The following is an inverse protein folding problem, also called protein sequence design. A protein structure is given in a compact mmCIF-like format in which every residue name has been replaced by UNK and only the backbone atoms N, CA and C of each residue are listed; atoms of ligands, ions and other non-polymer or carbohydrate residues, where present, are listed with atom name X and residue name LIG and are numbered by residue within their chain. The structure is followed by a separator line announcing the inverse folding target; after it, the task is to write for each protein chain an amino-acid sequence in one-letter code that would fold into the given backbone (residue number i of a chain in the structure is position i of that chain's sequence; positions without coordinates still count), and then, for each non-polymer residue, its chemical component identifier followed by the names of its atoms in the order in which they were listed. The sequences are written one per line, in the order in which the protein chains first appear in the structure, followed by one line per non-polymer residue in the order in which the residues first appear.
data_IF_523817718271
#
_entry.id   IF_523817718271
#
_cell.length_a   1.000
_cell.length_b   1.000
_cell.length_c   1.000
_cell.angle_alpha   90.00
_cell.angle_beta   90.00
_cell.angle_gamma   90.00
#
_symmetry.space_group_name_H-M   'P 1'
#
loop_
_entity.id
_entity.type
_entity.pdbx_description
1 polymer ?
#
# COMPACT_ATOMS: atom_id res chain seq x y z
N UNK A 1 20.43 19.09 9.70
CA UNK A 1 19.42 18.03 10.01
C UNK A 1 18.12 18.58 8.82
N UNK A 2 17.45 19.25 8.91
CA UNK A 2 16.38 19.69 8.31
C UNK A 2 16.27 18.85 6.50
N UNK A 3 17.53 19.39 5.97
CA UNK A 3 17.89 19.07 4.53
C UNK A 3 18.13 17.39 5.08
N UNK A 4 18.50 16.36 5.62
CA UNK A 4 18.71 15.00 6.12
C UNK A 4 17.34 14.52 6.02
N UNK A 5 15.96 15.25 6.85
CA UNK A 5 14.94 15.21 6.98
C UNK A 5 13.89 15.09 6.10
N UNK A 6 14.08 15.93 4.93
CA UNK A 6 13.41 16.39 3.55
C UNK A 6 14.03 15.13 2.43
N UNK A 7 15.44 14.63 2.21
CA UNK A 7 15.74 13.58 1.57
C UNK A 7 15.44 12.20 2.22
N UNK A 8 15.55 12.10 3.48
CA UNK A 8 14.70 10.89 4.10
C UNK A 8 13.29 10.79 3.56
N UNK A 9 12.71 12.26 4.03
CA UNK A 9 11.15 11.39 3.64
C UNK A 9 10.80 11.60 2.25
N UNK A 10 11.85 12.29 0.95
CA UNK A 10 10.94 11.77 -0.38
C UNK A 10 12.05 10.88 -0.25
N UNK A 11 12.58 9.65 0.18
CA UNK A 11 13.31 8.37 -0.19
C UNK A 11 12.08 7.60 0.38
N UNK A 12 11.21 7.88 1.80
CA UNK A 12 10.48 6.90 2.08
C UNK A 12 8.78 7.22 1.56
N UNK A 13 8.94 7.96 0.46
CA UNK A 13 7.68 8.82 -0.32
C UNK A 13 7.72 8.11 -1.24
N UNK A 14 8.83 7.75 -2.03
CA UNK A 14 9.02 7.12 -3.07
C UNK A 14 9.36 5.71 -3.06
N UNK A 15 9.04 5.10 -1.79
CA UNK A 15 9.33 3.59 -1.62
C UNK A 15 8.42 3.37 -1.39
N UNK A 16 7.06 3.70 -0.86
CA UNK A 16 6.01 3.82 -0.36
C UNK A 16 5.21 3.93 -1.81
N UNK A 17 5.49 4.73 -2.48
CA UNK A 17 5.12 4.87 -3.91
C UNK A 17 4.79 3.47 -4.76
N UNK A 18 6.17 2.91 -4.55
CA UNK A 18 6.64 1.46 -5.21
C UNK A 18 6.02 0.25 -5.11
N UNK A 19 5.48 0.40 -3.50
CA UNK A 19 5.04 -0.71 -2.39
C UNK A 19 3.27 -0.42 -3.23
N UNK A 20 2.86 0.29 -3.03
CA UNK A 20 1.17 0.66 -3.41
C UNK A 20 0.96 0.70 -4.40
N UNK A 21 1.71 0.69 -5.63
CA UNK A 21 1.44 0.88 -6.85
C UNK A 21 1.49 -0.71 -7.44
N UNK A 22 2.37 -1.50 -6.74
CA UNK A 22 1.98 -2.70 -6.97
C UNK A 22 1.03 -3.44 -6.02
N UNK A 23 0.51 -3.21 -4.73
CA UNK A 23 -0.58 -3.36 -4.34
C UNK A 23 -2.15 -3.35 -5.03
N UNK A 24 -1.87 -2.21 -5.61
CA UNK A 24 -3.17 -1.59 -6.32
C UNK A 24 -3.36 -1.80 -7.73
N UNK A 25 -2.80 -1.97 -7.97
CA UNK A 25 -2.65 -2.14 -9.72
C UNK A 25 -1.95 -3.21 -9.88
N UNK A 26 -1.14 -4.30 -9.51
CA UNK A 26 -0.81 -6.07 -9.77
C UNK A 26 -2.13 -6.92 -9.82
N UNK A 27 -2.88 -6.06 -9.63
CA UNK A 27 -4.15 -7.70 -9.81
C UNK A 27 -4.85 -7.33 -11.51
N UNK A 28 -5.01 -5.79 -11.54
CA UNK A 28 -5.71 -5.18 -12.91
C UNK A 28 -4.79 -6.05 -13.61
N UNK A 29 -3.17 -5.50 -13.70
CA UNK A 29 -2.05 -5.85 -14.57
C UNK A 29 -1.93 -7.46 -14.67
N UNK A 30 -1.85 -7.89 -13.79
CA UNK A 30 -1.98 -9.73 -14.22
C UNK A 30 -2.89 -9.84 -14.78
N UNK A 31 -4.13 -9.29 -14.88
CA UNK A 31 -5.44 -9.83 -15.62
C UNK A 31 -5.22 -9.46 -16.71
N UNK A 32 -4.53 -8.57 -17.47
CA UNK A 32 -4.21 -7.88 -18.38
C UNK A 32 -5.09 -6.83 -18.84
N UNK A 33 -5.97 -6.23 -17.78
CA UNK A 33 -6.52 -5.25 -17.65
C UNK A 33 -6.24 -3.98 -17.90
N UNK A 34 -5.30 -3.77 -17.73
CA UNK A 34 -4.03 -2.85 -17.55
C UNK A 34 -3.07 -2.64 -18.20
N UNK A 35 -2.29 -1.89 -18.62
CA UNK A 35 -0.68 -1.82 -19.03
C UNK A 35 0.17 -1.38 -17.90
N UNK A 36 1.04 -1.89 -17.65
CA UNK A 36 1.93 -0.96 -16.70
C UNK A 36 1.79 0.33 -16.51
N UNK A 37 2.46 0.75 -17.79
CA UNK A 37 2.85 2.36 -17.85
C UNK A 37 1.16 3.10 -17.66
N UNK A 38 0.28 2.66 -17.96
CA UNK A 38 -0.82 3.06 -17.92
C UNK A 38 -1.57 3.04 -16.44
N UNK A 39 -1.39 1.28 -16.18
CA UNK A 39 -1.08 2.32 -14.56
C UNK A 39 -0.66 2.95 -13.45
N UNK A 40 0.82 3.32 -14.20
CA UNK A 40 1.31 4.47 -13.39
C UNK A 40 0.45 6.07 -13.77
N UNK A 41 0.33 6.08 -15.07
CA UNK A 41 -0.07 6.98 -15.49
C UNK A 41 -1.39 7.50 -14.47
N UNK A 42 -2.10 6.69 -14.40
CA UNK A 42 -3.63 7.01 -13.47
C UNK A 42 -3.16 7.01 -11.71
N UNK A 43 -2.58 6.20 -11.32
CA UNK A 43 -1.78 6.00 -10.25
C UNK A 43 -0.94 7.30 -9.62
N UNK A 44 -0.29 8.43 -10.64
CA UNK A 44 0.38 9.42 -10.24
C UNK A 44 -0.58 10.58 -10.03
N UNK A 45 -1.45 11.07 -10.58
CA UNK A 45 -2.22 12.16 -10.01
C UNK A 45 -3.78 11.37 -9.28
N UNK A 46 -4.05 10.79 -9.31
CA UNK A 46 -4.58 9.91 -8.23
C UNK A 46 -4.09 9.80 -6.54
N UNK A 47 -2.87 10.05 -6.65
CA UNK A 47 -2.25 9.74 -5.72
C UNK A 47 -1.78 10.92 -4.76
N UNK A 48 -1.44 11.99 -6.13
CA UNK A 48 -1.32 13.41 -5.55
C UNK A 48 -2.48 13.95 -5.03
N UNK A 49 -3.81 13.77 -5.92
CA UNK A 49 -5.28 14.53 -5.31
C UNK A 49 -5.50 13.50 -3.77
N UNK A 50 -5.22 12.44 -4.10
CA UNK A 50 -5.47 11.99 -2.32
C UNK A 50 -4.58 12.46 -1.21
N UNK A 51 -3.41 12.53 -1.64
CA UNK A 51 -2.38 13.44 -0.77
C UNK A 51 -2.78 14.76 -0.32
N UNK A 52 -3.24 15.67 -1.42
CA UNK A 52 -3.48 17.04 -1.18
C UNK A 52 -4.53 16.67 -0.22
N UNK A 53 -5.60 16.64 -0.31
CA UNK A 53 -7.27 16.48 -0.01
C UNK A 53 -7.87 15.44 0.94
N UNK A 54 -7.16 14.49 1.29
CA UNK A 54 -7.49 13.58 1.69
C UNK A 54 -6.50 13.03 3.40
N UNK A 55 -5.45 13.66 3.14
CA UNK A 55 -3.85 13.58 3.99
C UNK A 55 -3.99 13.80 4.99
N UNK A 56 -5.13 14.89 5.74
CA UNK A 56 -5.43 15.82 6.83
C UNK A 56 -5.51 14.51 8.21
N UNK A 57 -6.57 13.70 8.11
CA UNK A 57 -6.80 12.58 9.18
C UNK A 57 -5.34 11.59 9.49
N UNK A 58 -4.63 11.44 8.66
CA UNK A 58 -3.22 10.60 8.43
C UNK A 58 -2.40 11.45 9.27
N UNK A 59 -1.93 12.95 8.80
CA UNK A 59 -1.10 13.70 9.19
C UNK A 59 -1.40 13.76 10.99
N UNK A 60 -2.42 14.07 11.25
CA UNK A 60 -3.01 14.48 12.39
C UNK A 60 -3.05 13.57 13.28
N UNK A 61 -2.75 11.85 12.94
CA UNK A 61 -3.03 11.01 13.74
C UNK A 61 -1.84 10.84 14.04
N UNK A 62 -0.70 10.77 12.91
CA UNK A 62 0.23 10.17 13.40
C UNK A 62 1.52 11.25 13.74
N UNK A 63 1.09 12.15 13.38
CA UNK A 63 1.96 14.03 13.60
C UNK A 63 1.40 13.88 15.19
N UNK A 64 0.44 14.18 15.49
CA UNK A 64 -0.29 14.31 16.60
C UNK A 64 -0.79 14.22 17.79
N UNK A 65 -1.28 12.92 17.78
CA UNK A 65 -2.23 11.37 18.37
C UNK A 65 -1.58 10.67 18.92
N UNK A 66 -0.22 10.04 18.16
CA UNK A 66 0.59 9.02 18.69
C UNK A 66 0.93 9.30 20.24
N UNK A 67 1.79 10.72 20.35
CA UNK A 67 2.78 11.27 21.19
C UNK A 67 1.55 12.15 22.43
N UNK A 68 2.11 12.65 23.35
CA UNK A 68 1.72 13.65 24.31
C UNK A 68 2.84 14.44 24.17
N UNK A 69 2.28 15.72 24.45
CA UNK A 69 3.17 17.12 24.54
C UNK A 69 3.64 17.59 23.37
N UNK A 70 4.80 17.99 23.08
CA UNK A 70 5.62 18.96 21.94
C UNK A 70 6.25 17.71 21.00
N UNK A 71 5.86 16.59 21.23
CA UNK A 71 6.43 15.21 19.90
C UNK A 71 7.81 15.40 19.95
N UNK A 72 8.09 14.21 18.72
CA UNK A 72 9.89 14.50 18.29
C UNK A 72 10.44 15.86 18.16
N UNK A 73 11.32 15.81 18.97
CA UNK A 73 12.53 16.45 17.80
C UNK A 73 12.60 16.05 16.92
N UNK A 74 13.27 17.36 16.36
CA UNK A 74 13.89 16.67 14.80
C UNK A 74 14.69 15.66 14.60
N UNK A 75 15.93 15.68 15.25
CA UNK A 75 16.55 14.49 15.53
C UNK A 75 15.79 12.91 15.59
N UNK A 76 14.98 13.05 16.52
CA UNK A 76 13.95 12.04 16.65
C UNK A 76 13.15 12.00 15.71
N UNK A 77 12.48 12.94 14.83
CA UNK A 77 11.84 12.40 13.16
C UNK A 77 13.07 12.28 12.24
N UNK A 78 14.15 12.06 12.13
CA UNK A 78 15.23 12.19 11.11
C UNK A 78 15.60 10.36 11.71
N UNK A 79 15.16 10.04 13.07
CA UNK A 79 15.68 8.25 13.14
C UNK A 79 14.47 7.70 12.81
N UNK A 80 13.25 8.43 12.65
CA UNK A 80 11.58 7.88 12.75
C UNK A 80 11.49 7.61 11.30
N UNK A 81 11.93 8.67 10.34
CA UNK A 81 11.98 8.47 8.75
C UNK A 81 12.75 7.77 8.62
N UNK A 82 13.88 7.63 8.80
CA UNK A 82 15.37 6.93 8.51
C UNK A 82 14.96 5.47 8.97
N UNK A 83 14.13 5.07 9.78
CA UNK A 83 14.37 3.65 9.90
C UNK A 83 13.24 2.70 9.41
N UNK A 84 11.81 3.70 9.35
CA UNK A 84 10.78 3.76 8.38
C UNK A 84 11.15 3.29 6.69
N UNK A 85 11.94 4.27 6.59
CA UNK A 85 12.35 4.06 4.78
C UNK A 85 13.27 3.04 4.85
N UNK A 86 14.33 2.67 5.94
CA UNK A 86 15.12 1.21 5.71
C UNK A 86 14.38 0.39 5.87
N UNK A 87 13.01 -0.07 6.76
CA UNK A 87 12.68 -1.25 6.85
C UNK A 87 12.06 -1.23 5.33
N UNK A 88 10.93 -0.13 4.98
CA UNK A 88 10.50 -0.44 3.93
C UNK A 88 10.55 -0.84 2.61
N UNK A 89 12.49 -0.31 2.76
CA UNK A 89 13.33 -0.58 1.54
C UNK A 89 13.35 -1.94 1.47
N UNK A 90 13.77 -2.28 2.56
CA UNK A 90 14.31 -3.79 2.91
C UNK A 90 12.84 -4.83 2.31
N UNK A 91 12.01 -4.37 2.70
CA UNK A 91 10.83 -5.41 2.83
C UNK A 91 10.67 -5.23 1.31
N UNK A 92 10.43 -4.33 0.45
CA UNK A 92 10.27 -4.03 -0.85
C UNK A 92 11.30 -4.98 -1.72
N UNK A 93 12.69 -4.56 -1.18
CA UNK A 93 13.60 -5.90 -2.04
C UNK A 93 13.37 -7.32 -1.91
N UNK A 94 13.06 -7.60 -0.20
CA UNK A 94 12.61 -9.05 -0.37
C UNK A 94 11.55 -9.30 -0.31
N UNK A 95 10.53 -8.88 -1.35
CA UNK A 95 9.58 -8.87 -1.68
C UNK A 95 8.17 -9.25 -0.90
N UNK A 96 8.55 -9.07 0.25
CA UNK A 96 7.20 -9.25 1.33
C UNK A 96 6.65 -8.02 1.54
N UNK A 97 5.20 -8.80 1.42
CA UNK A 97 4.05 -7.34 1.49
C UNK A 97 4.53 -7.40 3.14
N UNK A 98 4.16 -5.82 3.43
CA UNK A 98 3.98 -5.05 4.85
C UNK A 98 3.33 -4.11 4.63
N UNK A 99 3.01 -3.45 6.07
CA UNK A 99 2.33 -2.54 5.72
C UNK A 99 2.70 -1.29 6.77
N UNK A 100 2.77 -0.03 5.59
CA UNK A 100 4.54 1.00 5.56
C UNK A 100 3.46 1.65 6.70
N UNK A 101 2.31 1.82 6.78
CA UNK A 101 1.99 2.78 8.07
C UNK A 101 2.17 2.04 9.18
N UNK A 102 1.88 1.00 9.30
CA UNK A 102 2.19 -0.19 10.72
C UNK A 102 3.71 0.09 10.94
N UNK A 103 4.83 0.42 9.98
CA UNK A 103 6.14 -0.02 10.46
C UNK A 103 6.49 2.09 10.71
N UNK A 104 5.90 2.68 10.01
CA UNK A 104 5.66 4.52 10.72
C UNK A 104 5.73 4.43 12.08
N UNK A 105 4.17 4.01 12.24
CA UNK A 105 3.21 4.05 13.50
C UNK A 105 4.15 3.71 15.01
N UNK A 106 4.64 2.72 14.42
CA UNK A 106 5.44 1.70 15.64
C UNK A 106 6.95 2.25 15.70
N UNK A 107 7.15 2.46 14.89
CA UNK A 107 8.34 3.56 15.00
C UNK A 107 8.24 4.72 15.62
N UNK A 108 7.57 5.29 15.39
CA UNK A 108 6.89 6.46 16.31
C UNK A 108 6.97 6.62 17.63
N UNK A 109 6.61 5.32 17.82
CA UNK A 109 6.02 5.03 19.33
C UNK A 109 7.09 4.80 19.73
N UNK A 110 8.26 3.34 19.32
CA UNK A 110 9.22 3.28 20.00
C UNK A 110 10.15 4.53 19.91
N UNK A 111 10.57 5.59 19.20
CA UNK A 111 11.28 6.84 19.17
C UNK A 111 10.82 7.71 20.70
N UNK A 112 9.49 7.51 20.40
CA UNK A 112 8.46 8.40 22.00
C UNK A 112 8.89 7.63 23.24
N UNK A 113 9.16 6.18 23.21
CA UNK A 113 9.38 5.79 24.66
C UNK A 113 10.75 5.86 24.41
N UNK A 114 11.59 5.69 23.50
CA UNK A 114 12.61 6.10 23.75
C UNK A 114 13.15 7.37 24.30
N UNK A 115 12.33 8.40 23.98
CA UNK A 115 12.46 10.05 24.07
C UNK A 115 12.03 9.86 25.68
N UNK A 116 11.05 8.90 26.65
CA UNK A 116 10.58 9.31 27.58
C UNK A 116 9.26 10.15 27.05
N UNK A 117 8.79 10.25 26.17
CA UNK A 117 7.99 11.41 25.94
C UNK A 117 6.41 9.77 25.85
N UNK A 118 5.29 10.29 26.70
CA UNK A 118 4.36 9.36 26.91
C UNK A 118 3.66 9.60 25.75
N UNK A 119 2.76 7.83 25.87
CA UNK A 119 2.67 7.65 24.23
C UNK A 119 0.44 7.16 24.67
N UNK A 120 0.09 8.17 23.77
CA UNK A 120 -1.49 7.73 23.84
C UNK A 120 -1.96 6.51 23.08
N UNK A 121 -1.91 5.37 24.51
CA UNK A 121 -2.27 3.76 24.20
C UNK A 121 -3.98 3.92 23.57
N UNK A 122 -4.96 4.67 23.76
CA UNK A 122 -6.15 4.65 23.45
C UNK A 122 -6.17 4.82 21.82
N UNK A 123 -5.25 5.76 21.31
CA UNK A 123 -5.15 5.71 19.45
C UNK A 123 -4.51 4.62 19.12
N UNK A 124 -3.31 4.33 20.02
CA UNK A 124 -3.11 2.62 19.39
C UNK A 124 -4.21 1.35 18.97
N UNK A 125 -5.06 1.78 20.27
CA UNK A 125 -5.92 0.25 20.77
C UNK A 125 -6.95 0.67 19.40
N UNK A 126 -7.53 2.09 18.93
CA UNK A 126 -8.21 2.45 17.64
C UNK A 126 -7.24 2.05 16.57
N UNK A 127 -6.10 2.09 16.63
CA UNK A 127 -6.07 1.98 15.15
C UNK A 127 -5.68 0.29 15.30
N UNK A 128 -5.43 -0.31 16.21
CA UNK A 128 -5.36 -1.70 15.83
C UNK A 128 -6.78 -2.24 15.72
N UNK A 129 -7.68 -1.92 16.27
CA UNK A 129 -9.11 -2.29 16.14
C UNK A 129 -9.81 -2.04 15.08
N UNK A 130 -8.84 -0.87 14.30
CA UNK A 130 -9.14 -0.48 12.75
C UNK A 130 -8.60 -2.06 11.88
N UNK A 131 -7.49 -1.72 11.88
CA UNK A 131 -6.44 -2.75 11.10
C UNK A 131 -6.98 -3.84 11.28
N UNK A 132 -8.02 -4.66 12.50
CA UNK A 132 -8.28 -5.89 12.26
C UNK A 132 -9.78 -5.93 11.36
N UNK A 133 -10.50 -4.95 11.64
CA UNK A 133 -11.91 -4.64 10.99
C UNK A 133 -11.74 -4.44 10.18
N UNK A 134 -10.83 -3.68 9.30
CA UNK A 134 -10.70 -3.30 7.64
C UNK A 134 -10.85 -4.06 6.78
N UNK A 135 -9.95 -5.45 6.94
CA UNK A 135 -10.14 -6.56 6.12
C UNK A 135 -11.54 -6.73 5.67
N UNK A 136 -12.16 -6.94 6.92
CA UNK A 136 -13.40 -7.61 6.54
C UNK A 136 -14.39 -6.64 6.27
N UNK A 137 -14.30 -5.35 6.31
CA UNK A 137 -15.19 -4.18 5.81
C UNK A 137 -14.84 -4.20 4.36
N UNK A 138 -13.63 -4.28 3.94
CA UNK A 138 -13.39 -4.19 3.07
C UNK A 138 -13.16 -5.86 1.67
N UNK A 139 -13.52 -6.40 2.57
CA UNK A 139 -14.14 -7.69 1.80
C UNK A 139 -15.39 -7.93 1.77
N UNK A 140 -16.44 -7.54 2.50
CA UNK A 140 -17.88 -6.96 2.99
C UNK A 140 -18.16 -6.45 1.17
N UNK A 141 -17.41 -4.99 1.31
CA UNK A 141 -17.83 -3.72 -0.27
C UNK A 141 -17.49 -4.33 -1.27
N UNK A 142 -16.30 -4.80 -1.11
CA UNK A 142 -15.92 -5.74 -2.35
C UNK A 142 -16.95 -6.57 -3.02
N UNK A 143 -17.22 -7.61 -2.05
CA UNK A 143 -18.89 -8.73 -2.24
C UNK A 143 -19.73 -8.01 -3.23
N UNK A 144 -20.15 -6.57 -2.29
CA UNK A 144 -21.50 -6.13 -2.49
C UNK A 144 -20.97 -5.32 -3.93
N UNK A 145 -19.84 -4.51 -4.13
CA UNK A 145 -19.60 -4.14 -5.33
C UNK A 145 -19.85 -4.83 -6.46
N UNK A 146 -18.64 -5.59 -6.29
CA UNK A 146 -19.02 -6.96 -7.65
C UNK A 146 -20.49 -7.60 -8.05
N UNK A 147 -21.34 -8.01 -6.76
CA UNK A 147 -22.03 -7.97 -7.00
C UNK A 147 -22.99 -7.33 -7.83
N UNK A 148 -22.64 -5.98 -7.66
CA UNK A 148 -23.89 -4.78 -8.12
C UNK A 148 -23.42 -4.82 -9.15
N UNK A 149 -22.26 -5.19 -10.00
CA UNK A 149 -21.38 -4.78 -10.90
C UNK A 149 -21.95 -5.73 -11.48
N UNK A 150 -22.20 -7.32 -11.58
CA UNK A 150 -22.32 -8.30 -11.94
C UNK A 150 -24.26 -8.28 -12.67
N UNK A 151 -24.54 -7.36 -12.12
CA UNK A 151 -26.15 -6.88 -12.65
C UNK A 151 -26.41 -5.93 -13.93
N UNK A 152 -24.82 -5.51 -13.89
CA UNK A 152 -24.43 -4.47 -15.49
C UNK A 152 -24.83 -5.56 -16.60
N UNK A 153 -25.27 -5.78 -17.80
CA UNK A 153 -25.04 -6.26 -19.02
C UNK A 153 -23.48 -5.88 -19.24
N UNK A 154 -23.22 -4.99 -19.21
CA UNK A 154 -21.97 -4.31 -20.19
C UNK A 154 -20.88 -4.80 -19.05
N UNK A 155 -20.71 -5.16 -18.60
CA UNK A 155 -20.07 -5.30 -17.43
C UNK A 155 -19.72 -6.31 -17.47
N UNK A 156 -20.53 -7.37 -17.37
CA UNK A 156 -20.68 -9.07 -17.58
C UNK A 156 -20.22 -9.71 -19.14
N UNK A 157 -20.20 -8.68 -20.03
CA UNK A 157 -19.84 -9.44 -21.15
C UNK A 157 -18.44 -8.75 -21.21
N UNK A 158 -17.87 -7.41 -20.95
CA UNK A 158 -16.40 -7.38 -20.68
C UNK A 158 -15.51 -8.49 -19.62
N UNK A 159 -16.29 -9.04 -18.58
CA UNK A 159 -15.67 -9.88 -18.02
C UNK A 159 -15.40 -11.11 -18.57
N UNK A 160 -16.32 -11.69 -18.86
CA UNK A 160 -16.92 -12.79 -19.89
C UNK A 160 -15.60 -13.13 -20.59
N UNK A 161 -15.33 -11.92 -21.81
CA UNK A 161 -14.29 -12.10 -22.70
C UNK A 161 -12.87 -11.38 -22.51
N UNK A 162 -12.30 -11.01 -21.07
CA UNK A 162 -11.09 -11.14 -20.45
C UNK A 162 -11.02 -12.65 -19.23
N UNK A 163 -12.00 -13.30 -19.16
CA UNK A 163 -11.61 -14.94 -18.84
C UNK A 163 -11.14 -15.49 -20.07
N UNK A 164 -12.22 -15.44 -21.01
CA UNK A 164 -11.77 -16.26 -22.07
C UNK A 164 -10.39 -16.34 -22.75
N UNK A 165 -9.72 -14.88 -22.61
CA UNK A 165 -8.66 -14.64 -23.08
C UNK A 165 -7.29 -14.96 -22.26
N UNK A 166 -7.66 -14.81 -20.57
CA UNK A 166 -7.35 -15.51 -19.74
C UNK A 166 -6.57 -17.09 -19.95
N UNK A 167 -7.68 -17.54 -20.31
CA UNK A 167 -8.07 -19.12 -20.45
C UNK A 167 -7.16 -19.15 -21.56
N UNK A 168 -7.56 -19.00 -22.60
CA UNK A 168 -6.64 -19.31 -24.14
C UNK A 168 -4.86 -18.87 -24.10
N UNK A 169 -4.56 -17.56 -23.12
CA UNK A 169 -3.24 -17.85 -22.61
C UNK A 169 -2.78 -18.50 -21.84
N UNK A 170 -3.64 -18.89 -20.68
CA UNK A 170 -3.03 -20.15 -20.01
C UNK A 170 -2.38 -21.88 -20.82
N UNK A 171 -3.80 -21.78 -21.81
CA UNK A 171 -3.70 -23.04 -22.55
C UNK A 171 -2.14 -23.26 -23.66
N UNK A 172 -2.00 -22.19 -24.25
CA UNK A 172 -0.98 -21.61 -24.71
C UNK A 172 0.06 -21.77 -23.85
N UNK A 173 0.41 -21.35 -22.89
CA UNK A 173 1.36 -21.44 -21.88
C UNK A 173 1.57 -22.91 -21.92
N UNK A 174 0.78 -23.42 -21.00
CA UNK A 174 0.82 -24.91 -20.88
C UNK A 174 1.06 -26.17 -22.16
N UNK A 175 0.34 -25.43 -23.31
CA UNK A 175 1.37 -26.04 -24.87
C UNK A 175 2.69 -25.79 -24.86
N UNK A 176 3.13 -24.37 -24.40
CA UNK A 176 4.38 -24.56 -24.97
C UNK A 176 5.38 -25.00 -23.92
N UNK A 177 4.80 -25.20 -22.48
CA UNK A 177 6.03 -26.08 -21.58
C UNK A 177 6.21 -27.41 -22.02
N UNK A 178 4.97 -27.94 -22.27
CA UNK A 178 5.01 -29.34 -22.89
C UNK A 178 5.51 -29.79 -23.90
N UNK A 179 5.69 -29.13 -25.21
CA UNK A 179 6.38 -28.88 -25.90
C UNK A 179 7.85 -28.61 -25.79
N UNK A 180 8.64 -27.64 -24.83
CA UNK A 180 9.73 -27.83 -24.29
C UNK A 180 10.02 -29.36 -23.50
N UNK A 181 9.11 -29.45 -22.82
CA UNK A 181 9.52 -31.27 -21.94
C UNK A 181 9.75 -32.49 -22.92
N UNK A 182 9.17 -31.88 -24.26
CA UNK A 182 8.95 -33.40 -25.05
C UNK A 182 10.42 -33.26 -25.80
N UNK A 183 11.23 -32.47 -25.99
CA UNK A 183 12.74 -32.08 -26.65
C UNK A 183 13.75 -32.48 -25.57
N UNK A 184 13.90 -32.76 -24.03
CA UNK A 184 14.83 -32.99 -23.43
C UNK A 184 14.56 -34.58 -22.98
#
# INVERSE_FOLDING_TARGET
MTALLVILAVGFAYSMGAHYTGACMGMPHALSAISARRALLVMAPLTLIGATFASHGVEHTVGHNLLTGAGLSVAGLVIVIGIAFGLTSAFNQLRVPTSTIQILVFTVVGAGLAAGIPVKWSTIATLAVIWVTAPFVAAAAGYLLTKAFDRVPAVRHEASSLEQVQATKNTQTDNSIRARGAIT
#
